data_IF_531538675549
#
_entry.id   IF_531538675549
#
_cell.length_a   1.000
_cell.length_b   1.000
_cell.length_c   1.000
_cell.angle_alpha   90.00
_cell.angle_beta   90.00
_cell.angle_gamma   90.00
#
_symmetry.space_group_name_H-M   'P 1'
#
loop_
_entity.id
_entity.type
_entity.pdbx_description
1 polymer ?
#
# COMPACT_ATOMS: atom_id res chain seq x y z
N UNK A 1 8.83 21.28 -1.88
CA UNK A 1 9.45 20.37 -0.56
C UNK A 1 8.92 19.24 -0.42
N UNK A 2 7.47 19.42 -0.27
CA UNK A 2 6.60 18.61 -0.11
C UNK A 2 6.58 17.34 -1.22
N UNK A 3 6.16 17.78 -2.37
CA UNK A 3 6.80 16.80 -3.51
C UNK A 3 7.86 15.71 -3.48
N UNK A 4 8.89 16.69 -2.74
CA UNK A 4 10.14 16.16 -2.36
C UNK A 4 10.50 14.74 -1.67
N UNK A 5 9.41 15.15 -0.40
CA UNK A 5 9.21 14.37 0.63
C UNK A 5 9.03 13.20 0.46
N UNK A 6 7.25 13.20 -0.24
CA UNK A 6 6.64 12.57 -1.00
C UNK A 6 7.19 11.39 -1.97
N UNK A 7 8.18 12.16 -2.48
CA UNK A 7 9.19 11.21 -3.50
C UNK A 7 10.05 10.39 -2.92
N UNK A 8 10.60 10.24 -1.58
CA UNK A 8 11.52 10.12 -0.57
C UNK A 8 10.81 9.15 -0.14
N UNK A 9 9.75 8.96 0.35
CA UNK A 9 9.18 8.00 0.95
C UNK A 9 8.23 6.99 0.05
N UNK A 10 7.80 7.37 -0.94
CA UNK A 10 7.63 6.10 -2.08
C UNK A 10 8.57 5.72 -2.40
N UNK A 11 9.75 5.92 -2.75
CA UNK A 11 10.67 5.30 -3.36
C UNK A 11 11.39 4.31 -2.07
N UNK A 12 11.29 4.69 -0.88
CA UNK A 12 11.63 3.92 0.73
C UNK A 12 10.61 2.70 0.71
N UNK A 13 9.67 3.21 0.45
CA UNK A 13 7.99 2.20 0.01
C UNK A 13 8.49 1.34 -1.20
N UNK A 14 9.16 1.41 -2.04
CA UNK A 14 9.20 0.56 -3.41
C UNK A 14 10.32 -0.08 -2.87
N UNK A 15 11.67 0.34 -2.32
CA UNK A 15 12.86 -0.49 -1.69
C UNK A 15 12.39 -1.64 -0.73
N UNK A 16 11.28 -1.31 0.08
CA UNK A 16 10.99 -2.06 0.93
C UNK A 16 10.29 -2.96 0.39
N UNK A 17 9.24 -2.74 -0.52
CA UNK A 17 8.18 -3.73 -0.84
C UNK A 17 9.41 -4.45 -1.91
N UNK A 18 10.43 -4.18 -2.53
CA UNK A 18 11.08 -5.48 -3.48
C UNK A 18 11.96 -6.12 -2.33
N UNK A 19 12.32 -5.60 -1.37
CA UNK A 19 13.18 -6.35 -0.20
C UNK A 19 12.20 -7.43 0.84
N UNK A 20 10.93 -7.24 0.87
CA UNK A 20 10.08 -8.17 1.16
C UNK A 20 9.88 -8.51 0.41
N UNK A 21 9.35 -8.60 -1.19
CA UNK A 21 9.14 -9.42 -2.20
C UNK A 21 10.41 -10.37 -2.23
N UNK A 22 11.73 -10.52 -2.46
CA UNK A 22 12.65 -11.10 -1.97
C UNK A 22 12.81 -11.67 -0.88
N UNK A 23 12.29 -11.44 0.41
CA UNK A 23 11.83 -12.00 1.96
C UNK A 23 10.70 -13.21 1.56
N UNK A 24 9.87 -12.36 0.19
CA UNK A 24 8.76 -13.86 0.39
C UNK A 24 9.24 -14.89 -0.19
N UNK A 25 9.73 -14.41 -1.45
CA UNK A 25 10.34 -15.78 -2.12
C UNK A 25 11.32 -16.70 -1.75
N UNK A 26 12.33 -16.32 -0.87
CA UNK A 26 12.92 -16.94 -0.17
C UNK A 26 12.19 -17.79 0.97
N UNK A 27 11.32 -17.31 1.52
CA UNK A 27 10.69 -18.19 2.55
C UNK A 27 9.63 -19.06 2.36
N UNK A 28 9.12 -19.28 0.93
CA UNK A 28 8.26 -19.68 -0.21
C UNK A 28 9.19 -21.05 -0.50
N UNK A 29 10.73 -20.44 -1.20
CA UNK A 29 11.56 -21.60 -1.61
C UNK A 29 11.77 -22.20 -0.49
N UNK A 30 12.40 -22.07 0.93
CA UNK A 30 12.37 -22.37 2.28
C UNK A 30 11.38 -23.11 2.40
N UNK A 31 10.17 -23.38 2.56
CA UNK A 31 8.60 -24.26 2.42
C UNK A 31 8.53 -25.53 1.57
N UNK A 32 8.60 -25.07 0.46
CA UNK A 32 9.13 -25.62 -0.49
C UNK A 32 10.17 -27.19 -0.39
N UNK A 33 11.34 -26.26 -0.10
CA UNK A 33 12.44 -27.57 0.00
C UNK A 33 12.55 -28.08 1.12
N UNK A 34 11.72 -27.40 2.39
CA UNK A 34 11.25 -28.33 3.82
C UNK A 34 10.55 -29.29 3.28
N UNK A 35 9.55 -28.83 2.92
CA UNK A 35 8.36 -29.94 2.47
C UNK A 35 9.00 -31.16 1.39
N UNK A 36 9.52 -30.75 0.57
CA UNK A 36 10.19 -31.55 -0.62
C UNK A 36 11.21 -32.41 -0.51
N UNK A 37 12.26 -31.83 0.34
CA UNK A 37 13.83 -32.46 0.67
C UNK A 37 13.93 -33.00 2.23
N UNK A 38 13.55 -32.20 3.10
CA UNK A 38 13.28 -32.51 4.44
C UNK A 38 12.43 -33.38 5.27
N UNK A 39 11.16 -33.37 4.47
CA UNK A 39 10.18 -33.98 4.93
C UNK A 39 9.21 -33.47 5.98
N UNK A 40 9.91 -32.40 6.41
CA UNK A 40 9.41 -31.66 7.33
C UNK A 40 9.69 -30.19 7.31
N UNK A 41 7.83 -29.42 7.05
CA UNK A 41 7.47 -28.15 6.88
C UNK A 41 7.05 -27.25 7.99
N UNK A 42 8.32 -26.52 7.64
CA UNK A 42 8.22 -24.96 8.72
C UNK A 42 6.80 -24.52 9.23
N UNK A 43 5.48 -24.97 10.27
CA UNK A 43 4.54 -24.41 10.36
C UNK A 43 4.59 -22.96 10.31
N UNK A 44 5.24 -22.10 10.85
CA UNK A 44 5.76 -20.57 10.62
C UNK A 44 5.26 -20.15 9.36
N UNK A 45 6.33 -21.15 8.07
CA UNK A 45 6.30 -20.51 6.82
C UNK A 45 4.97 -19.57 6.15
N UNK A 46 4.64 -20.47 6.20
CA UNK A 46 2.71 -20.46 5.56
C UNK A 46 2.51 -18.71 6.23
N UNK A 47 2.32 -18.48 7.48
CA UNK A 47 1.40 -17.43 7.71
C UNK A 47 2.52 -16.34 7.82
N UNK A 48 3.78 -16.73 7.99
CA UNK A 48 4.50 -15.34 7.54
C UNK A 48 4.65 -14.98 6.17
N UNK A 49 4.56 -16.29 5.18
CA UNK A 49 4.26 -15.53 3.64
C UNK A 49 3.07 -15.19 3.44
N UNK A 50 2.38 -14.98 3.98
CA UNK A 50 1.06 -14.44 4.22
C UNK A 50 1.21 -12.94 4.66
N UNK A 51 2.11 -12.69 5.66
CA UNK A 51 2.13 -11.58 6.54
C UNK A 51 3.15 -10.59 5.68
N UNK A 52 4.30 -11.44 4.88
CA UNK A 52 4.81 -10.84 3.97
C UNK A 52 4.22 -9.73 2.56
N UNK A 53 3.26 -11.00 2.57
CA UNK A 53 2.31 -10.25 0.95
C UNK A 53 1.56 -9.49 1.59
N UNK A 54 1.23 -9.44 2.62
CA UNK A 54 0.35 -8.35 3.35
C UNK A 54 0.96 -7.18 3.05
N UNK A 55 2.30 -6.61 4.01
CA UNK A 55 3.15 -5.45 3.53
C UNK A 55 3.87 -5.18 2.20
N UNK A 56 4.36 -6.37 1.17
CA UNK A 56 4.63 -6.14 -0.22
C UNK A 56 3.01 -5.57 -0.65
N UNK A 57 2.24 -5.74 -0.89
CA UNK A 57 1.42 -5.18 -1.56
C UNK A 57 0.56 -3.88 -0.93
N UNK A 58 0.18 -3.72 0.34
CA UNK A 58 -0.08 -2.67 0.82
C UNK A 58 1.18 -1.58 0.50
N UNK A 59 2.18 -1.94 0.61
CA UNK A 59 3.30 -0.50 0.38
C UNK A 59 3.00 -0.50 -1.35
N UNK A 60 3.21 -1.50 -1.91
CA UNK A 60 2.79 -1.33 -3.50
C UNK A 60 1.78 -0.88 -4.02
N UNK A 61 1.10 -0.99 -3.21
CA UNK A 61 -0.64 -0.45 -3.49
C UNK A 61 -0.42 1.52 -3.28
N UNK A 62 0.18 1.78 -1.77
CA UNK A 62 0.46 3.12 -1.31
C UNK A 62 1.41 3.68 -2.58
N UNK A 63 2.30 2.97 -2.86
CA UNK A 63 3.25 4.12 -4.29
C UNK A 63 2.22 3.83 -5.65
N UNK A 64 1.63 2.67 -5.80
CA UNK A 64 0.75 2.99 -6.88
C UNK A 64 -0.18 4.10 -7.35
N UNK A 65 -1.02 4.14 -6.03
CA UNK A 65 -1.46 5.29 -6.12
C UNK A 65 -0.67 6.78 -6.20
N UNK A 66 -0.02 7.05 -5.65
CA UNK A 66 0.76 8.24 -6.00
C UNK A 66 1.31 8.21 -7.11
N UNK A 67 1.44 6.69 -8.05
CA UNK A 67 2.27 6.83 -9.35
C UNK A 67 1.53 6.69 -10.64
N UNK A 68 0.15 6.43 -10.58
CA UNK A 68 -0.79 5.74 -11.29
C UNK A 68 -2.06 6.59 -10.64
N UNK A 69 -2.23 7.82 -11.03
CA UNK A 69 -3.15 8.51 -10.95
C UNK A 69 -4.39 7.66 -11.73
N UNK A 70 -5.73 7.52 -11.57
CA UNK A 70 -6.43 6.18 -11.58
C UNK A 70 -6.74 6.11 -13.05
N UNK A 71 -5.36 5.40 -13.61
CA UNK A 71 -5.79 5.65 -15.19
C UNK A 71 -6.91 4.59 -15.63
N UNK A 72 -8.27 3.66 -15.01
CA UNK A 72 -8.96 3.56 -15.77
C UNK A 72 -10.38 4.88 -15.38
N UNK A 73 -9.91 6.10 -14.74
CA UNK A 73 -11.19 6.53 -14.25
C UNK A 73 -10.15 7.87 -15.32
N UNK A 74 -8.74 8.05 -15.61
CA UNK A 74 -8.42 8.78 -16.85
C UNK A 74 -8.93 8.31 -18.23
N UNK A 75 -9.08 7.07 -18.47
CA UNK A 75 -9.65 7.15 -19.59
C UNK A 75 -11.31 7.19 -20.12
N UNK A 76 -11.93 7.46 -19.13
CA UNK A 76 -13.48 8.39 -19.12
C UNK A 76 -12.97 9.82 -18.70
N UNK A 77 -12.41 10.11 -18.34
CA UNK A 77 -11.46 11.82 -18.40
C UNK A 77 -11.64 12.43 -19.91
N UNK A 78 -11.26 10.99 -20.45
CA UNK A 78 -10.54 11.88 -22.20
C UNK A 78 -11.88 12.04 -22.94
N UNK A 79 -12.96 11.31 -22.68
CA UNK A 79 -14.13 11.84 -23.41
C UNK A 79 -14.99 13.27 -22.78
N UNK A 80 -14.24 13.05 -22.15
CA UNK A 80 -15.43 14.42 -20.90
C UNK A 80 -14.70 15.72 -21.30
N UNK A 81 -15.29 16.96 -21.75
CA UNK A 81 -15.15 18.31 -22.19
C UNK A 81 -14.17 18.87 -20.87
N UNK A 82 -13.16 20.08 -20.61
CA UNK A 82 -11.92 20.14 -20.08
C UNK A 82 -12.59 20.63 -18.68
N UNK A 83 -13.75 21.39 -18.53
CA UNK A 83 -14.29 21.93 -17.15
C UNK A 83 -15.08 20.81 -16.50
N UNK A 84 -15.44 19.61 -16.94
CA UNK A 84 -15.84 18.57 -16.14
C UNK A 84 -14.85 17.47 -15.97
N UNK A 85 -13.60 17.33 -16.57
CA UNK A 85 -12.43 16.54 -16.52
C UNK A 85 -11.37 17.18 -14.95
N UNK A 86 -11.10 18.72 -14.66
CA UNK A 86 -10.91 18.93 -13.73
C UNK A 86 -11.92 18.59 -12.39
N UNK A 87 -13.11 18.75 -12.32
CA UNK A 87 -14.47 18.25 -11.77
C UNK A 87 -13.71 16.67 -11.17
N UNK A 88 -13.98 15.98 -11.58
CA UNK A 88 -14.14 14.61 -12.04
C UNK A 88 -12.95 14.26 -11.14
N UNK A 89 -11.46 14.51 -12.06
CA UNK A 89 -10.53 14.95 -10.83
C UNK A 89 -10.07 14.72 -9.87
N UNK A 90 -10.70 15.93 -9.19
CA UNK A 90 -11.05 16.55 -7.55
C UNK A 90 -11.53 15.30 -6.83
N UNK A 91 -12.70 15.27 -8.05
CA UNK A 91 -13.71 14.66 -6.95
C UNK A 91 -12.72 13.05 -6.68
N UNK A 92 -12.25 12.83 -7.61
CA UNK A 92 -11.77 11.06 -7.49
C UNK A 92 -10.33 11.45 -6.17
N UNK A 93 -9.90 12.25 -6.06
CA UNK A 93 -8.67 12.69 -5.57
C UNK A 93 -9.39 12.72 -3.62
N UNK A 94 -9.79 13.36 -4.25
CA UNK A 94 -11.19 13.59 -2.61
C UNK A 94 -11.42 12.14 -1.96
N UNK A 95 -12.58 11.70 -3.10
CA UNK A 95 -12.79 10.44 -2.98
C UNK A 95 -11.96 8.98 -2.19
N UNK A 96 -10.68 9.33 -2.82
CA UNK A 96 -9.65 8.48 -3.06
C UNK A 96 -8.71 8.52 -0.79
N UNK A 97 -8.79 10.09 -1.01
CA UNK A 97 -8.65 10.54 0.14
C UNK A 97 -9.31 10.22 1.44
N UNK A 98 -10.51 10.06 1.03
CA UNK A 98 -11.71 9.62 2.25
C UNK A 98 -11.20 8.38 2.29
N UNK A 99 -10.59 7.61 1.30
CA UNK A 99 -11.18 6.15 1.53
C UNK A 99 -9.52 5.53 2.41
N UNK A 100 -8.57 6.39 1.94
CA UNK A 100 -7.39 6.32 2.84
C UNK A 100 -7.40 6.68 4.52
N UNK A 101 -8.36 7.40 4.81
CA UNK A 101 -8.62 7.95 5.99
C UNK A 101 -9.41 7.32 6.90
N UNK A 102 -10.37 6.69 5.83
CA UNK A 102 -11.45 5.93 6.71
C UNK A 102 -10.46 4.31 7.09
N UNK A 103 -9.31 3.91 6.12
CA UNK A 103 -8.65 2.84 5.87
C UNK A 103 -7.60 2.52 7.01
N UNK A 104 -7.20 3.74 7.34
CA UNK A 104 -6.35 4.03 8.17
C UNK A 104 -6.90 3.80 9.63
N UNK A 105 -7.88 4.73 9.88
CA UNK A 105 -8.44 4.60 11.02
C UNK A 105 -9.02 3.32 11.23
N UNK A 106 -10.25 2.65 10.06
CA UNK A 106 -10.85 0.97 10.93
C UNK A 106 -9.39 0.33 11.00
N UNK A 107 -8.57 -0.11 10.40
CA UNK A 107 -7.29 -0.71 10.46
C UNK A 107 -6.59 -0.84 11.38
N UNK A 108 -6.54 0.85 12.07
CA UNK A 108 -5.62 1.18 13.49
C UNK A 108 -6.98 0.26 14.58
N UNK A 109 -8.29 0.77 14.90
CA UNK A 109 -9.32 0.28 15.81
C UNK A 109 -8.97 -1.40 15.45
N UNK A 110 -8.89 -2.09 14.39
CA UNK A 110 -9.07 -3.76 14.09
C UNK A 110 -7.90 -4.15 14.64
N UNK A 111 -6.74 -3.49 14.45
CA UNK A 111 -4.98 -3.27 15.09
C UNK A 111 -5.37 -3.51 16.81
N UNK A 112 -6.37 -2.79 17.06
CA UNK A 112 -6.37 -2.46 18.63
C UNK A 112 -7.25 -3.96 19.23
N UNK A 113 -8.12 -4.09 18.85
CA UNK A 113 -9.18 -4.78 19.02
C UNK A 113 -8.39 -6.51 18.93
N UNK A 114 -7.42 -6.80 17.87
CA UNK A 114 -6.77 -7.93 17.66
C UNK A 114 -5.29 -8.26 18.39
N UNK A 115 -5.09 -7.15 19.07
CA UNK A 115 -3.90 -7.20 19.85
C UNK A 115 -3.96 -8.19 20.71
N UNK A 116 -5.37 -8.51 21.74
CA UNK A 116 -4.82 -10.00 22.42
C UNK A 116 -4.57 -11.24 21.69
N UNK A 117 -4.95 -11.53 20.65
CA UNK A 117 -4.95 -12.40 20.08
C UNK A 117 -3.60 -13.11 19.33
N UNK A 118 -3.32 -13.88 19.41
CA UNK A 118 -1.74 -14.71 18.78
C UNK A 118 -2.23 -15.72 17.53
N UNK A 119 -1.15 -15.66 16.52
CA UNK A 119 -0.92 -15.98 15.49
C UNK A 119 -0.60 -17.29 15.99
N UNK A 120 -1.57 -18.33 16.18
CA UNK A 120 -0.44 -20.05 16.61
C UNK A 120 0.57 -20.11 16.33
N UNK A 121 0.95 -20.11 14.92
CA UNK A 121 1.95 -20.46 14.34
C UNK A 121 3.74 -19.31 14.17
N UNK A 122 3.39 -18.44 14.56
CA UNK A 122 4.59 -17.45 14.95
C UNK A 122 4.64 -16.87 16.33
N UNK A 123 3.32 -16.77 16.79
CA UNK A 123 3.67 -16.98 18.11
C UNK A 123 3.32 -14.85 18.39
N UNK A 124 2.85 -14.05 17.46
CA UNK A 124 2.93 -12.77 17.60
C UNK A 124 1.78 -12.36 17.03
N UNK A 125 1.37 -11.08 18.09
CA UNK A 125 0.37 -10.38 17.55
C UNK A 125 -0.76 -10.77 16.29
N UNK A 126 -2.13 -11.17 16.28
CA UNK A 126 -2.25 -10.53 14.90
C UNK A 126 -2.96 -9.16 14.57
N UNK A 127 -2.64 -8.36 15.40
CA UNK A 127 -2.51 -6.64 15.00
C UNK A 127 -1.82 -6.69 14.22
N UNK A 128 -0.51 -7.16 13.92
CA UNK A 128 0.41 -7.40 12.51
C UNK A 128 0.19 -7.31 11.40
N UNK A 129 -1.43 -7.83 11.48
CA UNK A 129 -1.74 -8.24 9.46
C UNK A 129 -2.24 -7.09 9.36
N UNK A 130 -3.23 -6.19 10.30
CA UNK A 130 -3.48 -4.55 10.28
C UNK A 130 -3.10 -3.30 9.94
N UNK A 131 -1.30 -3.37 10.89
CA UNK A 131 -0.49 -2.18 10.50
C UNK A 131 -0.44 -1.96 8.92
N UNK A 132 0.32 -2.88 7.88
CA UNK A 132 0.33 -2.71 6.77
C UNK A 132 -1.46 -1.78 6.43
N UNK A 133 -1.84 -2.55 6.13
CA UNK A 133 -3.15 -1.59 5.89
C UNK A 133 -3.51 -0.01 6.40
N UNK A 134 -3.18 -0.43 7.38
CA UNK A 134 -3.45 0.95 8.60
C UNK A 134 -2.33 2.05 7.49
N UNK A 135 -0.99 1.86 7.75
CA UNK A 135 0.09 2.26 6.97
C UNK A 135 -0.19 2.94 5.46
N UNK A 136 -0.77 1.82 4.34
CA UNK A 136 -1.22 2.44 3.48
C UNK A 136 -1.97 3.07 3.64
N UNK A 137 -3.23 3.27 4.56
CA UNK A 137 -4.18 4.26 4.01
C UNK A 137 -3.14 5.46 4.44
N UNK A 138 -2.99 5.77 5.82
CA UNK A 138 -2.03 7.26 5.95
C UNK A 138 -1.47 7.55 4.73
N UNK A 139 -0.36 6.99 3.69
CA UNK A 139 0.24 7.16 2.85
C UNK A 139 -0.44 7.77 1.72
N UNK A 140 -1.50 6.74 1.67
CA UNK A 140 -2.79 7.02 0.18
C UNK A 140 -3.52 8.73 0.49
N UNK A 141 -3.32 8.63 1.29
CA UNK A 141 -4.28 9.89 2.27
C UNK A 141 -3.57 11.20 1.68
N UNK A 142 -2.11 10.89 2.45
CA UNK A 142 -0.94 11.73 2.18
C UNK A 142 -0.67 12.02 0.90
N UNK A 143 -0.54 11.17 -0.12
CA UNK A 143 -0.41 11.36 -1.78
C UNK A 143 -1.51 11.97 -2.53
N UNK A 144 -3.03 11.78 -1.80
CA UNK A 144 -4.13 12.22 -2.60
C UNK A 144 -4.09 13.87 -2.09
N UNK A 145 -3.81 14.36 -0.79
CA UNK A 145 -3.56 15.63 -0.34
C UNK A 145 -2.39 16.33 -1.45
N UNK A 146 -1.45 15.48 -1.60
CA UNK A 146 -0.53 16.08 -3.01
C UNK A 146 -1.00 16.36 -4.18
N UNK A 147 -1.77 15.82 -4.34
CA UNK A 147 -2.67 15.56 -5.69
C UNK A 147 -3.59 16.49 -6.12
N UNK A 148 -4.51 16.93 -5.12
CA UNK A 148 -5.44 17.92 -4.73
C UNK A 148 -4.84 19.55 -4.60
N UNK A 149 -3.70 19.19 -4.25
CA UNK A 149 -3.10 20.59 -4.29
C UNK A 149 -1.70 20.94 -5.42
N UNK A 150 -1.76 20.33 -6.11
CA UNK A 150 -1.18 20.35 -7.61
C UNK A 150 -2.20 20.60 -8.38
N UNK A 151 -3.10 19.69 -8.50
CA UNK A 151 -4.24 20.16 -9.65
C UNK A 151 -4.52 21.62 -9.09
N UNK A 152 -4.80 22.26 -7.58
CA UNK A 152 -5.22 23.61 -7.61
C UNK A 152 -4.44 25.00 -7.85
N UNK A 153 -2.59 24.25 -7.79
CA UNK A 153 -2.03 25.13 -8.29
C UNK A 153 -1.26 25.02 -9.80
N UNK A 154 -2.38 23.98 -10.21
CA UNK A 154 -2.00 23.76 -11.81
C UNK A 154 -0.43 23.31 -11.92
N UNK A 155 0.17 22.09 -11.19
CA UNK A 155 0.91 22.04 -11.60
C UNK A 155 1.55 20.47 -11.57
N UNK A 156 1.93 19.69 -12.82
CA UNK A 156 1.71 18.78 -12.81
C UNK A 156 2.76 17.60 -11.26
N UNK A 157 2.26 16.07 -10.64
CA UNK A 157 3.02 15.44 -9.90
C UNK A 157 4.06 14.38 -10.92
N UNK A 158 5.14 15.04 -10.37
CA UNK A 158 6.41 14.33 -10.91
C UNK A 158 6.85 12.90 -10.11
N UNK A 159 6.24 11.61 -11.11
CA UNK A 159 6.23 10.35 -10.42
C UNK A 159 7.60 9.82 -10.43
N UNK A 160 7.62 8.77 -9.01
CA UNK A 160 8.47 8.59 -8.15
C UNK A 160 9.74 7.96 -9.08
N UNK A 161 9.74 7.94 -10.23
CA UNK A 161 11.13 6.65 -10.83
C UNK A 161 11.60 8.00 -11.86
N UNK A 162 11.65 9.29 -11.91
CA UNK A 162 12.33 9.81 -12.02
C UNK A 162 13.55 10.21 -11.00
#
# INVERSE_FOLDING_TARGET
MYTRLCAFIARACLKLGVGGLVLLVCAVLYQVIGRYIFNDTPTWAESGAVLLVLYVTMLGMAVGVRDAGHIGLESFLVLAPDWLRTKLELLIHALVLLFGIVMAWNCGVLAESVAPYKIPTLGISEAFKYVPPAMAGVLVAMFSLEHIIAILRGTEVEPAWH
#
